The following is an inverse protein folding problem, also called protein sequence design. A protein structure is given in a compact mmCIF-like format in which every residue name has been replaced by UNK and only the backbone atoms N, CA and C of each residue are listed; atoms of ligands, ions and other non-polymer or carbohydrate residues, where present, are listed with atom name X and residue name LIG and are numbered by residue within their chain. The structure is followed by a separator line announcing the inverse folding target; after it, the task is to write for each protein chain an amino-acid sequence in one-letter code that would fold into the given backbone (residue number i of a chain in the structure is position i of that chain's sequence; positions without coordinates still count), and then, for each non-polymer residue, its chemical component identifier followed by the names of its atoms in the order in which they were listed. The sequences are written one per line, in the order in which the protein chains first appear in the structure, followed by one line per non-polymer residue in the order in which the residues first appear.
data_IF_442743072142
#
_entry.id   IF_442743072142
#
_cell.length_a   1.000
_cell.length_b   1.000
_cell.length_c   1.000
_cell.angle_alpha   90.00
_cell.angle_beta   90.00
_cell.angle_gamma   90.00
#
_symmetry.space_group_name_H-M   'P 1'
#
loop_
_entity.id
_entity.type
_entity.pdbx_description
1 polymer ?
#
# COMPACT_ATOMS: atom_id res chain seq x y z
N UNK A 1 -9.65 -8.55 8.50
CA UNK A 1 -9.86 -7.45 8.55
C UNK A 1 -11.25 -6.31 8.08
N UNK A 2 -11.63 -5.76 8.76
CA UNK A 2 -13.00 -5.29 8.24
C UNK A 2 -12.62 -4.40 7.71
N UNK A 3 -14.06 -4.07 6.46
CA UNK A 3 -14.46 -2.98 5.74
C UNK A 3 -12.91 -2.62 4.62
N UNK A 4 -12.55 -3.70 3.91
CA UNK A 4 -11.83 -2.67 2.54
C UNK A 4 -13.04 -2.32 1.72
N UNK A 5 -13.69 -1.00 1.46
CA UNK A 5 -14.48 -0.96 0.55
C UNK A 5 -13.91 -0.80 -0.80
N UNK A 6 -14.76 -2.07 -1.67
CA UNK A 6 -13.86 -1.52 -3.49
C UNK A 6 -14.52 -0.63 -3.88
N UNK A 7 -13.34 -0.07 -4.77
CA UNK A 7 -13.57 0.91 -5.42
C UNK A 7 -14.47 1.09 -6.69
N UNK A 8 -15.62 1.76 -6.60
CA UNK A 8 -16.10 1.57 -8.21
C UNK A 8 -15.12 2.01 -9.65
N UNK A 9 -15.96 1.75 -10.67
CA UNK A 9 -15.50 1.47 -11.38
C UNK A 9 -14.69 3.29 -12.07
N UNK A 10 -15.46 4.59 -11.58
CA UNK A 10 -15.57 5.68 -11.86
C UNK A 10 -14.03 6.64 -10.58
N UNK A 11 -13.98 5.40 -9.65
CA UNK A 11 -12.91 5.66 -8.44
C UNK A 11 -11.96 5.30 -9.27
N UNK A 12 -11.79 4.11 -9.42
CA UNK A 12 -10.55 3.31 -9.75
C UNK A 12 -9.81 3.79 -11.14
N UNK A 13 -11.02 4.32 -11.60
CA UNK A 13 -10.23 5.14 -12.96
C UNK A 13 -9.61 6.17 -12.75
N UNK A 14 -10.25 7.58 -12.05
CA UNK A 14 -9.51 8.35 -11.39
C UNK A 14 -8.07 8.78 -10.34
N UNK A 15 -8.34 7.40 -9.52
CA UNK A 15 -7.44 7.49 -8.44
C UNK A 15 -5.62 6.89 -9.28
N UNK A 16 -6.42 5.66 -10.60
CA UNK A 16 -5.04 5.23 -11.22
C UNK A 16 -4.68 6.45 -12.30
N UNK A 17 -5.56 7.08 -13.04
CA UNK A 17 -5.20 8.50 -13.91
C UNK A 17 -4.13 9.41 -12.89
N UNK A 18 -4.56 9.88 -11.37
CA UNK A 18 -4.02 10.85 -11.02
C UNK A 18 -2.65 10.00 -10.38
N UNK A 19 -2.44 8.54 -10.19
CA UNK A 19 -1.21 7.82 -10.01
C UNK A 19 -0.44 7.89 -11.20
N UNK A 20 -0.75 7.61 -11.87
CA UNK A 20 0.04 7.89 -13.41
C UNK A 20 0.79 9.11 -13.55
N UNK A 21 -0.29 10.08 -13.33
CA UNK A 21 0.48 11.75 -13.34
C UNK A 21 0.84 12.38 -12.58
N UNK A 22 0.61 11.94 -11.58
CA UNK A 22 1.76 12.52 -10.29
C UNK A 22 2.85 11.76 -10.09
N UNK A 23 2.89 10.49 -10.02
CA UNK A 23 4.43 9.42 -9.57
C UNK A 23 4.86 9.18 -11.00
N UNK A 24 4.59 9.13 -12.23
CA UNK A 24 4.95 9.28 -13.43
C UNK A 24 5.34 7.39 -13.66
N UNK A 25 4.30 6.55 -13.29
CA UNK A 25 3.93 5.58 -13.26
C UNK A 25 4.45 4.46 -14.20
N UNK A 26 5.29 4.19 -14.16
CA UNK A 26 5.91 3.48 -15.08
C UNK A 26 5.99 1.91 -14.64
N UNK A 27 4.94 0.89 -15.38
CA UNK A 27 5.36 -0.83 -14.92
C UNK A 27 6.23 -1.34 -14.89
N UNK A 28 7.09 -1.63 -14.27
CA UNK A 28 8.54 -2.52 -14.94
C UNK A 28 8.69 -3.56 -14.19
N UNK A 29 9.39 -4.53 -14.58
CA UNK A 29 9.26 -6.35 -14.54
C UNK A 29 10.96 -6.02 -14.32
N UNK A 30 11.91 -5.14 -14.51
CA UNK A 30 13.19 -5.45 -15.06
C UNK A 30 13.71 -4.73 -13.42
N UNK A 31 13.10 -4.29 -12.31
CA UNK A 31 13.59 -3.92 -10.80
C UNK A 31 13.64 -2.11 -11.01
N UNK A 32 13.72 -1.64 -11.67
CA UNK A 32 13.88 -0.62 -11.43
C UNK A 32 12.39 0.44 -10.95
N UNK A 33 12.52 0.99 -10.01
CA UNK A 33 11.35 1.95 -9.04
C UNK A 33 10.05 2.10 -10.80
N UNK A 34 9.07 1.72 -9.86
CA UNK A 34 7.44 1.32 -10.96
C UNK A 34 7.45 3.30 -11.00
N UNK A 35 7.97 4.10 -10.21
CA UNK A 35 7.19 5.25 -9.73
C UNK A 35 8.62 6.47 -9.39
N UNK A 36 8.31 8.01 -9.34
CA UNK A 36 8.91 8.77 -9.14
C UNK A 36 8.38 9.45 -7.98
N UNK A 37 9.11 10.18 -7.17
CA UNK A 37 8.47 11.56 -5.91
C UNK A 37 8.93 12.30 -6.60
N UNK A 38 8.08 13.30 -6.58
CA UNK A 38 8.79 14.73 -6.60
C UNK A 38 9.09 15.15 -5.47
N UNK A 39 8.62 15.35 -4.17
CA UNK A 39 9.25 15.25 -2.96
C UNK A 39 10.26 14.65 -2.31
N UNK A 40 11.22 15.31 -0.87
CA UNK A 40 11.97 13.70 -0.07
C UNK A 40 11.03 12.83 0.10
N UNK A 41 11.38 11.42 0.16
CA UNK A 41 10.69 10.60 0.66
C UNK A 41 11.78 9.45 1.53
N UNK A 42 11.30 8.75 2.61
CA UNK A 42 12.20 7.76 3.08
C UNK A 42 11.59 6.16 2.51
N UNK A 43 12.71 5.32 1.79
CA UNK A 43 12.46 4.42 1.48
C UNK A 43 13.16 3.37 2.60
N UNK A 44 12.12 2.56 3.10
CA UNK A 44 12.24 1.35 4.65
C UNK A 44 12.22 0.08 3.69
N UNK A 45 12.98 -0.36 3.33
CA UNK A 45 13.90 -1.53 2.84
C UNK A 45 13.89 -2.70 3.51
N UNK A 46 12.63 -3.98 3.43
CA UNK A 46 12.70 -4.62 4.32
C UNK A 46 13.12 -5.93 3.88
N UNK A 47 14.33 -6.27 3.48
CA UNK A 47 14.72 -7.75 2.54
C UNK A 47 15.45 -8.34 3.73
N UNK A 48 16.41 -7.86 4.73
CA UNK A 48 16.91 -8.69 5.51
C UNK A 48 16.13 -9.01 7.03
N UNK A 49 14.97 -8.59 6.97
CA UNK A 49 14.34 -9.40 7.92
C UNK A 49 13.70 -10.21 8.17
N UNK A 50 14.21 -11.05 7.08
CA UNK A 50 13.39 -12.48 6.78
C UNK A 50 14.75 -13.65 6.05
N UNK A 51 15.60 -13.82 6.76
CA UNK A 51 16.63 -14.26 5.96
C UNK A 51 16.04 -15.51 5.95
N UNK A 52 15.32 -15.86 4.86
CA UNK A 52 14.91 -17.70 4.64
C UNK A 52 13.43 -17.85 3.91
N UNK A 53 13.22 -19.24 3.67
CA UNK A 53 11.47 -18.97 3.57
C UNK A 53 10.85 -18.24 4.52
N UNK A 54 9.86 -17.46 4.10
CA UNK A 54 9.02 -16.77 4.98
C UNK A 54 8.28 -18.19 5.73
N UNK A 55 8.11 -17.91 7.06
CA UNK A 55 7.05 -18.59 8.07
C UNK A 55 5.98 -17.81 7.80
N UNK A 56 4.91 -18.36 9.03
CA UNK A 56 3.47 -18.37 9.07
C UNK A 56 3.53 -16.82 9.88
N UNK A 57 4.67 -17.28 10.90
CA UNK A 57 5.01 -16.32 12.22
C UNK A 57 5.84 -14.75 11.89
N UNK A 58 6.53 -14.89 10.24
CA UNK A 58 6.81 -13.66 9.56
C UNK A 58 5.99 -12.99 8.72
N UNK A 59 5.06 -13.50 8.43
CA UNK A 59 4.11 -12.94 8.02
C UNK A 59 2.74 -12.21 8.85
N UNK A 60 2.59 -12.86 9.86
CA UNK A 60 1.86 -12.41 11.53
C UNK A 60 2.75 -11.26 11.67
N UNK A 61 3.90 -11.02 11.66
CA UNK A 61 4.67 -10.33 12.73
C UNK A 61 4.73 -9.02 11.24
N UNK A 62 4.77 -9.36 10.11
CA UNK A 62 5.09 -8.06 9.20
C UNK A 62 3.65 -7.12 8.68
N UNK A 63 2.52 -8.31 9.19
CA UNK A 63 1.10 -7.98 8.68
C UNK A 63 0.83 -6.61 10.13
N UNK A 64 1.50 -6.86 11.16
CA UNK A 64 1.32 -6.03 12.26
C UNK A 64 2.09 -4.89 12.39
N UNK A 65 3.48 -4.84 12.24
CA UNK A 65 4.27 -3.54 11.83
C UNK A 65 3.60 -2.95 10.75
N UNK A 66 3.22 -4.00 9.49
CA UNK A 66 2.84 -2.87 8.84
C UNK A 66 1.26 -1.85 9.04
N UNK A 67 0.80 -2.67 10.00
CA UNK A 67 -0.80 -2.11 9.72
C UNK A 67 -0.64 -1.03 11.09
N UNK A 68 0.75 -1.51 11.88
CA UNK A 68 1.10 -0.03 13.00
C UNK A 68 1.76 0.74 12.10
N UNK A 69 2.47 1.03 11.42
CA UNK A 69 3.01 1.75 10.60
C UNK A 69 1.69 2.94 10.11
N UNK A 70 0.74 2.17 8.76
CA UNK A 70 -0.03 2.56 8.61
C UNK A 70 -0.81 3.98 9.50
N UNK A 71 -1.44 2.95 10.92
CA UNK A 71 -2.11 3.62 11.63
C UNK A 71 -1.09 4.85 12.20
N UNK A 72 -0.28 4.77 12.26
CA UNK A 72 0.93 6.02 12.66
C UNK A 72 0.82 7.15 11.50
N UNK A 73 0.83 6.76 10.75
CA UNK A 73 1.02 7.75 9.17
C UNK A 73 -0.83 7.83 8.56
N UNK A 74 -1.57 7.88 9.69
CA UNK A 74 -3.05 8.14 8.82
C UNK A 74 -3.90 8.93 10.17
N UNK A 75 -4.75 9.67 9.75
CA UNK A 75 -5.51 10.01 11.33
C UNK A 75 -7.17 8.90 11.24
N UNK A 76 -7.18 8.74 12.99
CA UNK A 76 -8.14 7.86 13.28
C UNK A 76 -9.49 7.42 12.33
N UNK A 77 -9.89 8.48 11.67
CA UNK A 77 -10.95 8.53 10.49
C UNK A 77 -10.81 8.92 9.53
N UNK A 78 -9.54 8.43 8.95
CA UNK A 78 -8.73 8.66 7.42
C UNK A 78 -9.15 7.18 7.24
N UNK A 79 -9.25 7.45 5.46
CA UNK A 79 -9.44 6.16 4.62
C UNK A 79 -8.19 6.38 3.69
N UNK A 80 -6.88 5.93 3.27
CA UNK A 80 -6.43 5.59 2.32
C UNK A 80 -6.90 4.93 1.37
N UNK A 81 -5.95 4.47 -0.16
CA UNK A 81 -6.13 3.47 -1.19
C UNK A 81 -5.52 2.82 -1.22
N UNK A 82 -5.68 1.50 -1.00
CA UNK A 82 -5.00 0.36 -1.23
C UNK A 82 -5.46 -0.09 -3.11
N UNK A 83 -3.96 0.64 -3.44
CA UNK A 83 -4.16 0.04 -5.08
C UNK A 83 -3.50 -0.91 -4.97
N UNK A 84 -3.93 -2.24 -6.56
CA UNK A 84 -3.14 -3.38 -6.95
C UNK A 84 -3.45 -3.07 -8.33
N UNK A 85 -2.42 -3.11 -9.20
CA UNK A 85 -1.80 -2.60 -10.13
C UNK A 85 -2.82 -4.18 -11.42
N UNK A 86 -3.89 -3.35 -11.96
CA UNK A 86 -4.70 -4.73 -13.17
C UNK A 86 -5.76 -5.47 -12.18
N UNK A 87 -5.90 -4.88 -10.72
CA UNK A 87 -6.74 -5.66 -9.66
C UNK A 87 -7.56 -4.99 -8.72
N UNK A 88 -8.45 -5.31 -8.46
CA UNK A 88 -9.29 -4.64 -7.55
C UNK A 88 -8.91 -3.66 -6.38
N UNK A 89 -9.05 -2.05 -6.52
CA UNK A 89 -8.62 -1.47 -5.58
C UNK A 89 -9.30 -0.92 -3.99
N UNK A 90 -9.27 -0.43 -3.66
CA UNK A 90 -10.15 -0.46 -1.95
C UNK A 90 -9.57 0.92 -1.31
N UNK A 91 -10.67 1.37 -0.97
CA UNK A 91 -10.64 2.30 0.55
C UNK A 91 -10.37 1.00 1.80
N UNK A 92 -9.30 2.01 2.12
CA UNK A 92 -9.23 0.84 3.73
C UNK A 92 -8.39 2.02 4.74
N UNK A 93 -9.45 1.73 6.02
CA UNK A 93 -9.02 2.45 7.42
C UNK A 93 -7.86 2.04 8.43
N UNK A 94 -6.37 2.21 8.09
CA UNK A 94 -5.95 1.17 9.29
C UNK A 94 -6.53 1.14 10.59
N UNK A 95 -7.09 1.88 10.95
CA UNK A 95 -7.60 2.38 12.61
C UNK A 95 -9.15 1.62 13.03
N UNK A 96 -9.03 1.07 11.89
CA UNK A 96 -10.67 0.18 11.66
C UNK A 96 -9.94 -1.26 11.91
N UNK A 97 -9.24 -1.92 11.53
CA UNK A 97 -8.77 -2.85 11.30
C UNK A 97 -8.00 -3.15 12.96
N UNK A 98 -7.97 -2.56 14.26
CA UNK A 98 -7.40 -3.06 15.27
C UNK A 98 -8.30 -3.78 16.00
N UNK A 99 -9.05 -4.44 15.64
CA UNK A 99 -9.93 -5.22 16.46
C UNK A 99 -11.04 -6.02 15.78
#
# INVERSE_FOLDING_TARGET
MKEWILLNEQEYENVWDRFYDEFAFNPNIDGEQSFKFSCPYITYDLPNYFEGKWTDDDDYIFDHILLKALILCTEKHEYIYALDWHHDSYWMNPSLNLN
#
